data_IF_342831454488
#
_entry.id   IF_342831454488
#
_cell.length_a   1.000
_cell.length_b   1.000
_cell.length_c   1.000
_cell.angle_alpha   90.00
_cell.angle_beta   90.00
_cell.angle_gamma   90.00
#
_symmetry.space_group_name_H-M   'P 1'
#
loop_
_entity.id
_entity.type
_entity.pdbx_description
1 polymer ?
#
# COMPACT_ATOMS: atom_id res chain seq x y z
N UNK A 1 20.72 -15.04 13.54
CA UNK A 1 19.69 -15.20 12.76
C UNK A 1 20.24 -14.28 11.38
N UNK A 2 20.03 -15.07 10.41
CA UNK A 2 20.64 -14.85 9.05
C UNK A 2 19.65 -14.03 8.01
N UNK A 3 20.50 -12.96 7.54
CA UNK A 3 19.36 -12.47 6.65
C UNK A 3 20.04 -12.70 5.18
N UNK A 4 19.63 -12.38 3.76
CA UNK A 4 19.63 -12.45 2.57
C UNK A 4 20.35 -11.12 2.83
N UNK A 5 21.99 -11.44 1.94
CA UNK A 5 23.34 -10.74 1.88
C UNK A 5 23.21 -9.35 0.56
N UNK A 6 21.71 -10.19 -0.13
CA UNK A 6 21.30 -8.75 -1.18
C UNK A 6 20.02 -8.17 -0.60
N UNK A 7 18.69 -8.66 -0.25
CA UNK A 7 17.91 -8.21 -0.25
C UNK A 7 17.26 -7.72 1.40
N UNK A 8 18.27 -8.39 2.55
CA UNK A 8 17.88 -8.02 3.70
C UNK A 8 17.13 -9.38 4.35
N UNK A 9 16.27 -9.54 3.59
CA UNK A 9 14.95 -10.23 4.06
C UNK A 9 15.72 -11.96 5.20
N UNK A 10 14.92 -11.56 6.23
CA UNK A 10 15.61 -12.84 7.42
C UNK A 10 15.16 -14.25 6.69
N UNK A 11 15.64 -15.22 7.42
CA UNK A 11 15.55 -16.27 7.44
C UNK A 11 14.35 -16.75 8.11
N UNK A 12 13.92 -15.99 9.25
CA UNK A 12 12.09 -16.29 10.00
C UNK A 12 11.23 -16.14 8.91
N UNK A 13 11.22 -15.12 8.34
CA UNK A 13 10.33 -14.77 7.01
C UNK A 13 9.71 -16.22 6.48
N UNK A 14 8.82 -16.89 6.89
CA UNK A 14 8.03 -17.68 5.97
C UNK A 14 8.35 -18.37 4.29
N UNK A 15 8.79 -19.21 3.97
CA UNK A 15 9.05 -19.61 2.61
C UNK A 15 10.64 -19.19 2.32
N UNK A 16 11.38 -18.38 3.50
CA UNK A 16 12.66 -17.89 2.92
C UNK A 16 13.73 -19.30 3.26
N UNK A 17 14.43 -19.75 2.51
CA UNK A 17 15.46 -20.48 2.22
C UNK A 17 16.87 -19.63 1.67
N UNK A 18 17.76 -19.31 2.51
CA UNK A 18 19.20 -19.07 2.36
C UNK A 18 20.06 -19.86 2.07
N UNK A 19 20.89 -19.87 0.37
CA UNK A 19 21.78 -20.98 -0.02
C UNK A 19 22.98 -20.73 1.01
N UNK A 20 23.96 -21.77 0.99
CA UNK A 20 25.49 -21.17 1.18
C UNK A 20 26.20 -20.34 1.30
N UNK A 21 25.76 -19.50 0.48
CA UNK A 21 26.31 -17.96 0.39
C UNK A 21 25.45 -17.04 0.75
N UNK A 22 24.42 -17.77 1.27
CA UNK A 22 23.51 -16.27 2.47
C UNK A 22 22.40 -15.58 1.19
N UNK A 23 21.94 -16.30 0.02
CA UNK A 23 21.47 -15.59 -0.61
C UNK A 23 20.45 -16.10 -0.82
N UNK A 24 18.51 -15.42 -0.72
CA UNK A 24 17.79 -16.09 -1.09
C UNK A 24 17.37 -16.70 -2.52
N UNK A 25 16.34 -17.55 -2.37
CA UNK A 25 15.54 -18.10 -4.11
C UNK A 25 15.56 -16.67 -5.03
N UNK A 26 14.52 -15.99 -4.30
CA UNK A 26 13.75 -14.91 -5.12
C UNK A 26 15.33 -13.83 -5.93
N UNK A 27 16.23 -13.71 -4.91
CA UNK A 27 17.53 -12.74 -5.43
C UNK A 27 18.37 -13.45 -6.69
N UNK A 28 18.77 -14.64 -6.23
CA UNK A 28 19.20 -15.90 -7.00
C UNK A 28 18.40 -15.89 -8.63
N UNK A 29 16.97 -15.55 -8.35
CA UNK A 29 16.23 -15.45 -9.75
C UNK A 29 15.74 -14.45 -10.30
N UNK A 30 16.03 -13.66 -9.42
CA UNK A 30 15.30 -11.75 -10.06
C UNK A 30 16.64 -11.03 -10.49
N UNK A 31 18.18 -11.23 -9.79
CA UNK A 31 18.86 -10.30 -10.06
C UNK A 31 19.40 -10.24 -11.59
N UNK A 32 19.75 -11.44 -11.95
CA UNK A 32 19.76 -11.65 -13.80
C UNK A 32 19.12 -10.97 -14.45
N UNK A 33 17.90 -10.35 -14.09
CA UNK A 33 17.01 -9.74 -14.76
C UNK A 33 16.14 -8.21 -14.30
N UNK A 34 16.67 -7.36 -13.47
CA UNK A 34 16.48 -6.21 -12.89
C UNK A 34 15.96 -5.58 -14.34
N UNK A 35 14.48 -4.98 -14.74
CA UNK A 35 14.41 -4.38 -15.80
C UNK A 35 14.98 -2.80 -15.38
N UNK A 36 15.34 -2.10 -16.08
CA UNK A 36 15.54 -0.68 -15.70
C UNK A 36 14.58 0.56 -15.41
N UNK A 37 15.05 1.17 -14.41
CA UNK A 37 13.94 1.91 -14.01
C UNK A 37 13.13 3.34 -15.44
N UNK A 38 14.56 3.34 -16.49
CA UNK A 38 13.54 4.25 -17.73
C UNK A 38 12.76 3.12 -18.80
N UNK A 39 13.42 2.20 -18.82
CA UNK A 39 12.40 0.85 -19.11
C UNK A 39 10.57 1.03 -18.65
N UNK A 40 11.07 0.76 -17.49
CA UNK A 40 9.49 0.65 -17.07
C UNK A 40 8.62 1.62 -17.21
N UNK A 41 9.56 3.14 -17.07
CA UNK A 41 8.74 4.19 -16.92
C UNK A 41 8.38 4.49 -18.21
N UNK A 42 8.79 4.35 -19.20
CA UNK A 42 8.48 4.00 -20.69
C UNK A 42 7.37 3.35 -20.98
N UNK A 43 7.14 2.26 -20.57
CA UNK A 43 6.33 1.30 -21.06
C UNK A 43 5.11 1.83 -20.35
N UNK A 44 5.22 2.52 -18.73
CA UNK A 44 3.62 3.57 -18.33
C UNK A 44 3.48 4.04 -18.77
N UNK A 45 4.56 5.45 -19.42
CA UNK A 45 3.99 6.61 -20.11
C UNK A 45 3.27 6.04 -21.67
N UNK A 46 3.99 5.07 -22.26
CA UNK A 46 2.93 4.53 -23.30
C UNK A 46 1.74 4.28 -23.11
N UNK A 47 1.67 3.25 -22.40
CA UNK A 47 0.66 2.28 -21.76
C UNK A 47 -0.34 4.06 -21.53
N UNK A 48 -0.25 5.18 -20.84
CA UNK A 48 -1.14 5.98 -20.87
C UNK A 48 -1.51 6.95 -22.14
N UNK A 49 -0.19 7.27 -22.61
CA UNK A 49 -0.15 8.11 -23.98
C UNK A 49 -1.55 7.12 -25.03
N UNK A 50 -1.19 6.00 -24.69
CA UNK A 50 -2.65 4.90 -25.75
C UNK A 50 -3.46 4.79 -24.86
N UNK A 51 -4.43 5.55 -23.87
CA UNK A 51 -5.32 5.69 -22.95
C UNK A 51 -6.13 6.77 -23.28
N UNK A 52 -7.13 7.16 -24.19
CA UNK A 52 -8.25 8.33 -24.11
C UNK A 52 -8.25 8.55 -22.55
N UNK A 53 -9.28 7.59 -22.42
CA UNK A 53 -10.13 7.44 -20.83
C UNK A 53 -9.96 6.96 -20.14
N UNK A 54 -9.64 7.01 -18.79
CA UNK A 54 -8.45 6.39 -17.23
C UNK A 54 -9.49 6.81 -16.71
N UNK A 55 -9.95 5.71 -16.03
CA UNK A 55 -10.15 5.25 -14.17
C UNK A 55 -9.13 5.01 -13.36
N UNK A 56 -8.99 6.39 -12.64
CA UNK A 56 -7.48 6.67 -11.10
C UNK A 56 -8.57 5.93 -9.87
N UNK A 57 -7.47 4.58 -9.51
CA UNK A 57 -7.66 4.70 -8.00
C UNK A 57 -7.29 5.25 -7.11
N UNK A 58 -7.64 5.96 -6.59
CA UNK A 58 -7.46 6.88 -5.79
C UNK A 58 -7.90 6.82 -4.05
N UNK A 59 -6.53 6.52 -3.48
CA UNK A 59 -6.62 6.38 -1.98
C UNK A 59 -6.51 7.29 -0.81
N UNK A 60 -5.91 8.71 -1.06
CA UNK A 60 -5.65 9.43 -0.64
C UNK A 60 -3.92 9.15 -0.12
N UNK A 61 -3.15 8.47 -0.05
CA UNK A 61 -2.08 8.13 -0.19
C UNK A 61 -1.37 8.57 -1.43
N UNK A 62 0.16 8.64 -0.65
CA UNK A 62 1.31 9.08 -1.56
C UNK A 62 1.29 8.86 -3.12
N UNK A 63 1.08 7.14 -3.40
CA UNK A 63 1.13 6.86 -4.59
C UNK A 63 -0.10 6.57 -5.72
N UNK A 64 -1.07 6.66 -4.81
CA UNK A 64 -1.98 6.61 -5.51
C UNK A 64 -2.77 8.49 -6.16
N UNK A 65 -2.32 9.64 -5.39
CA UNK A 65 -2.17 10.87 -5.77
C UNK A 65 -1.30 11.37 -6.70
N UNK A 66 0.13 10.77 -6.78
CA UNK A 66 0.95 10.61 -7.60
C UNK A 66 0.50 10.21 -9.43
N UNK A 67 0.38 8.96 -8.68
CA UNK A 67 -0.78 8.59 -10.51
C UNK A 67 -1.33 8.86 -10.70
N UNK A 68 -2.61 9.72 -10.05
CA UNK A 68 -3.77 10.85 -10.44
C UNK A 68 -2.88 11.88 -11.11
N UNK A 69 -1.94 12.44 -10.63
CA UNK A 69 -1.21 13.78 -11.19
C UNK A 69 -0.67 13.34 -12.15
N UNK A 70 -0.13 12.23 -12.67
CA UNK A 70 0.86 11.52 -14.05
C UNK A 70 -0.45 11.32 -14.58
N UNK A 71 -1.99 10.74 -14.48
CA UNK A 71 -2.62 10.85 -15.41
C UNK A 71 -3.42 11.93 -16.17
N UNK A 72 -3.36 13.19 -15.35
CA UNK A 72 -3.74 14.24 -15.65
C UNK A 72 -2.94 15.21 -16.56
N UNK A 73 -1.37 15.13 -16.52
CA UNK A 73 -0.77 15.28 -17.36
C UNK A 73 -1.03 14.73 -18.97
N UNK A 74 -1.04 13.42 -18.91
CA UNK A 74 -0.88 12.64 -20.16
C UNK A 74 -2.24 12.29 -20.65
N UNK A 75 -3.28 11.76 -20.39
CA UNK A 75 -4.13 11.24 -20.78
C UNK A 75 -5.69 12.49 -20.79
N UNK A 76 -6.29 12.45 -21.48
CA UNK A 76 -7.30 13.30 -22.45
C UNK A 76 -8.33 13.62 -21.31
N UNK A 77 -9.07 12.34 -21.09
CA UNK A 77 -10.22 12.01 -20.22
C UNK A 77 -9.70 11.32 -19.10
N UNK A 78 -9.75 11.93 -17.51
CA UNK A 78 -9.63 11.10 -16.40
C UNK A 78 -10.64 11.93 -15.42
N UNK A 79 -10.92 10.21 -15.50
CA UNK A 79 -12.39 9.95 -14.03
C UNK A 79 -11.35 9.01 -12.21
N UNK A 80 -11.64 9.80 -11.28
CA UNK A 80 -11.30 9.04 -10.21
C UNK A 80 -12.13 8.25 -9.14
N UNK A 81 -11.80 7.55 -8.99
CA UNK A 81 -12.55 6.43 -8.36
C UNK A 81 -12.07 5.93 -6.60
N UNK A 82 -12.78 6.80 -5.74
CA UNK A 82 -12.30 6.23 -4.42
C UNK A 82 -13.37 5.31 -3.62
N UNK A 83 -13.00 4.27 -3.26
CA UNK A 83 -13.16 2.77 -2.06
C UNK A 83 -12.84 3.11 -1.13
N UNK A 84 -14.17 3.46 -0.15
CA UNK A 84 -13.97 3.69 0.82
C UNK A 84 -14.38 2.47 2.00
N UNK A 85 -13.42 2.20 2.36
CA UNK A 85 -13.46 0.91 3.25
C UNK A 85 -13.70 1.05 4.83
N UNK A 86 -14.30 2.16 5.46
CA UNK A 86 -14.20 2.68 6.48
C UNK A 86 -13.28 2.98 7.19
N UNK A 87 -11.24 2.75 7.01
CA UNK A 87 -10.20 2.57 7.67
C UNK A 87 -9.28 3.54 6.80
N UNK A 88 -9.74 4.55 5.59
CA UNK A 88 -8.95 5.33 4.92
C UNK A 88 -8.69 6.66 6.70
N UNK A 89 -7.86 7.07 6.50
CA UNK A 89 -7.76 8.03 7.62
C UNK A 89 -8.01 9.32 7.19
N UNK A 90 -7.88 10.43 8.51
CA UNK A 90 -8.63 11.24 7.98
C UNK A 90 -7.92 12.50 7.29
N UNK A 91 -6.18 12.57 7.54
CA UNK A 91 -5.88 13.16 6.31
C UNK A 91 -5.69 12.99 5.20
N UNK A 92 -5.93 11.16 4.74
CA UNK A 92 -6.19 10.55 3.41
C UNK A 92 -7.28 10.93 2.78
N UNK A 93 -8.53 11.53 3.87
CA UNK A 93 -9.78 11.64 3.49
C UNK A 93 -9.44 13.29 3.40
N UNK A 94 -8.96 14.56 4.23
CA UNK A 94 -8.56 15.63 3.39
C UNK A 94 -7.65 15.74 2.28
N UNK A 95 -6.93 15.01 1.91
CA UNK A 95 -5.97 14.73 0.62
C UNK A 95 -7.20 14.64 -0.11
N UNK A 96 -8.09 13.31 -0.09
CA UNK A 96 -9.19 13.26 -1.26
C UNK A 96 -9.93 14.53 -1.83
N UNK A 97 -10.27 15.33 -0.39
CA UNK A 97 -11.27 16.26 -0.55
C UNK A 97 -10.83 17.23 -1.62
N UNK A 98 -9.81 17.35 -1.51
CA UNK A 98 -8.76 18.26 -2.00
C UNK A 98 -8.08 18.42 -3.42
N UNK A 99 -7.42 17.39 -3.54
CA UNK A 99 -7.01 16.90 -4.71
C UNK A 99 -8.51 16.58 -5.96
N UNK A 100 -9.64 16.57 -5.20
CA UNK A 100 -10.55 16.14 -6.30
C UNK A 100 -11.15 17.92 -6.31
N UNK A 101 -11.13 18.22 -5.67
CA UNK A 101 -11.47 19.68 -6.07
C UNK A 101 -10.18 20.79 -6.87
N UNK A 102 -9.26 20.58 -6.75
CA UNK A 102 -8.46 21.11 -7.64
C UNK A 102 -8.03 20.25 -8.78
N UNK A 103 -8.24 18.87 -8.82
CA UNK A 103 -8.33 18.33 -10.11
C UNK A 103 -9.77 18.61 -10.99
N UNK A 104 -10.75 19.13 -10.34
CA UNK A 104 -12.25 19.50 -11.56
C UNK A 104 -12.37 18.49 -12.23
N UNK A 105 -12.24 17.15 -11.72
CA UNK A 105 -12.97 16.21 -12.97
C UNK A 105 -13.92 15.40 -12.06
N UNK A 106 -14.67 14.19 -12.60
CA UNK A 106 -15.42 13.19 -12.22
C UNK A 106 -14.37 12.82 -11.27
N UNK A 107 -14.78 12.49 -10.05
CA UNK A 107 -14.69 11.73 -8.84
C UNK A 107 -16.25 11.13 -8.22
N UNK A 108 -15.57 9.75 -8.33
CA UNK A 108 -16.89 8.98 -7.16
C UNK A 108 -16.51 8.70 -6.14
N UNK A 109 -17.34 8.33 -4.99
CA UNK A 109 -16.44 7.89 -3.97
C UNK A 109 -18.08 6.22 -4.27
N UNK A 110 -17.10 5.08 -3.96
CA UNK A 110 -18.08 4.07 -3.33
C UNK A 110 -17.88 4.00 -1.67
N UNK A 111 -18.84 4.04 -0.76
CA UNK A 111 -18.97 3.48 0.35
C UNK A 111 -19.67 2.01 1.16
N UNK A 112 -19.89 1.17 0.58
CA UNK A 112 -19.67 -0.02 0.77
C UNK A 112 -18.54 -0.59 1.89
N UNK A 113 -18.84 0.12 3.28
CA UNK A 113 -17.99 -0.65 3.98
C UNK A 113 -18.21 -1.95 4.71
N UNK A 114 -19.14 -2.66 4.47
CA UNK A 114 -19.48 -3.77 5.83
C UNK A 114 -18.43 -4.73 5.31
N UNK A 115 -18.62 -4.88 4.09
CA UNK A 115 -17.72 -6.13 3.89
C UNK A 115 -16.03 -6.01 4.42
N UNK A 116 -15.81 -4.80 4.18
CA UNK A 116 -14.27 -4.61 4.82
C UNK A 116 -14.01 -4.57 5.81
N UNK A 117 -15.03 -4.06 6.84
CA UNK A 117 -15.20 -4.15 8.51
C UNK A 117 -15.18 -5.47 9.14
N UNK A 118 -16.15 -6.46 8.28
CA UNK A 118 -15.79 -7.79 8.50
C UNK A 118 -14.69 -8.46 8.01
N UNK A 119 -13.86 -8.09 7.16
CA UNK A 119 -12.54 -8.61 6.68
C UNK A 119 -11.69 -8.39 7.84
N UNK A 120 -11.41 -6.97 7.90
CA UNK A 120 -10.44 -6.60 9.07
C UNK A 120 -10.63 -7.22 10.27
N UNK A 121 -12.11 -7.63 11.17
CA UNK A 121 -12.55 -8.35 12.31
C UNK A 121 -12.24 -9.65 12.22
N UNK A 122 -12.03 -10.42 11.02
CA UNK A 122 -11.86 -11.98 10.76
C UNK A 122 -10.04 -11.86 10.68
N UNK A 123 -9.75 -10.89 10.08
CA UNK A 123 -8.18 -11.11 9.89
C UNK A 123 -7.19 -10.28 11.29
N UNK A 124 -7.94 -9.48 11.57
CA UNK A 124 -7.04 -9.27 12.79
C UNK A 124 -7.46 -10.19 13.88
N UNK A 125 -8.14 -10.67 14.34
CA UNK A 125 -8.60 -11.77 15.17
C UNK A 125 -7.16 -13.29 15.33
N UNK A 126 -7.26 -13.29 13.89
CA UNK A 126 -6.43 -14.35 13.61
C UNK A 126 -4.89 -14.30 13.45
N UNK A 127 -4.79 -12.55 13.97
CA UNK A 127 -3.37 -11.84 13.26
C UNK A 127 -2.71 -11.96 12.19
N UNK A 128 -3.63 -12.77 11.28
CA UNK A 128 -2.97 -12.19 9.72
C UNK A 128 -3.78 -10.71 9.09
N UNK A 129 -2.53 -10.76 7.89
CA UNK A 129 -2.49 -9.72 7.08
C UNK A 129 -3.84 -9.48 5.90
N UNK A 130 -4.88 -8.17 6.50
CA UNK A 130 -6.57 -7.86 5.60
C UNK A 130 -5.77 -7.68 4.29
N UNK A 131 -4.28 -6.93 3.93
CA UNK A 131 -4.47 -6.37 3.29
C UNK A 131 -4.02 -6.84 1.49
N UNK A 132 -4.09 -7.86 1.43
CA UNK A 132 -4.31 -8.56 0.24
C UNK A 132 -5.76 -8.98 0.00
N UNK A 133 -6.43 -9.67 0.64
CA UNK A 133 -8.12 -9.50 0.73
C UNK A 133 -8.35 -8.00 0.10
N UNK A 134 -8.25 -7.51 1.09
CA UNK A 134 -8.63 -6.17 1.02
C UNK A 134 -8.46 -5.35 -0.44
N UNK A 135 -6.95 -5.29 -0.65
CA UNK A 135 -6.74 -4.78 -1.88
C UNK A 135 -7.60 -5.85 -3.44
N UNK A 136 -8.04 -6.97 -3.20
CA UNK A 136 -8.75 -7.65 -4.48
C UNK A 136 -9.78 -7.46 -4.33
N UNK A 137 -10.38 -6.86 -3.55
CA UNK A 137 -12.11 -5.90 -2.93
C UNK A 137 -12.08 -5.05 -3.61
N UNK A 138 -11.36 -3.94 -3.31
CA UNK A 138 -10.98 -2.81 -4.16
C UNK A 138 -10.63 -3.36 -5.34
N UNK A 139 -9.83 -3.51 -5.62
CA UNK A 139 -9.72 -3.93 -7.19
C UNK A 139 -10.90 -4.39 -7.88
N UNK A 140 -12.01 -5.44 -7.59
CA UNK A 140 -12.85 -5.80 -8.15
C UNK A 140 -14.25 -4.77 -8.64
N UNK A 141 -14.25 -3.77 -7.61
CA UNK A 141 -15.01 -2.77 -7.78
C UNK A 141 -14.34 -1.27 -8.86
N UNK A 142 -13.22 -1.21 -8.75
CA UNK A 142 -12.57 -0.55 -10.10
C UNK A 142 -13.16 -1.51 -11.28
N UNK A 143 -12.05 -2.67 -11.35
CA UNK A 143 -12.67 -3.36 -12.89
C UNK A 143 -14.50 -3.13 -13.24
N UNK A 144 -15.11 -3.42 -12.00
CA UNK A 144 -16.48 -2.96 -12.48
C UNK A 144 -17.20 -1.89 -12.78
N UNK A 145 -16.27 -0.98 -12.13
CA UNK A 145 -16.97 0.57 -12.52
C UNK A 145 -16.41 1.02 -13.65
N UNK A 146 -14.77 0.53 -14.26
CA UNK A 146 -13.89 0.51 -15.11
C UNK A 146 -15.18 0.09 -16.44
N UNK A 147 -15.52 -1.29 -16.54
CA UNK A 147 -16.47 -1.54 -17.89
C UNK A 147 -17.71 -0.52 -17.50
N UNK A 148 -18.31 -0.15 -16.78
CA UNK A 148 -19.91 0.52 -16.79
C UNK A 148 -19.40 1.92 -17.46
N UNK A 149 -18.18 2.48 -17.20
CA UNK A 149 -17.63 3.68 -17.47
C UNK A 149 -16.94 3.61 -19.29
N UNK A 150 -16.53 2.87 -19.64
CA UNK A 150 -16.32 2.26 -21.23
C UNK A 150 -14.62 2.99 -21.21
N UNK A 151 -13.53 2.38 -19.99
CA UNK A 151 -12.99 3.29 -19.95
C UNK A 151 -11.67 2.16 -20.50
N UNK A 152 -10.25 2.76 -21.29
CA UNK A 152 -9.34 2.17 -21.72
C UNK A 152 -8.37 1.68 -20.64
N UNK A 153 -8.60 2.26 -19.62
CA UNK A 153 -7.79 1.44 -18.47
C UNK A 153 -7.86 1.88 -17.39
N UNK A 154 -7.46 1.30 -16.09
CA UNK A 154 -7.05 1.60 -14.91
C UNK A 154 -5.95 1.39 -14.25
N UNK A 155 -5.58 3.21 -13.58
CA UNK A 155 -4.34 3.54 -13.74
C UNK A 155 -4.20 3.51 -11.75
N UNK A 156 -3.09 2.86 -11.50
CA UNK A 156 -2.84 2.66 -10.20
C UNK A 156 -1.47 3.12 -9.62
N UNK A 157 -1.86 3.20 -8.09
CA UNK A 157 -0.31 3.63 -7.52
C UNK A 157 0.90 2.90 -7.07
N UNK A 158 0.65 1.46 -7.66
CA UNK A 158 1.91 0.38 -7.56
C UNK A 158 2.53 0.88 -7.88
N UNK A 159 4.42 0.43 -7.49
CA UNK A 159 5.28 0.90 -7.85
C UNK A 159 6.19 -0.48 -8.39
N UNK A 160 5.44 -2.07 -7.81
CA UNK A 160 6.48 -3.03 -8.81
C UNK A 160 5.90 -3.61 -9.20
N UNK A 161 6.56 -4.16 -10.04
CA UNK A 161 6.04 -5.37 -11.17
C UNK A 161 6.33 -6.30 -10.20
N UNK A 162 5.44 -7.00 -9.56
CA UNK A 162 5.83 -8.43 -8.70
C UNK A 162 5.67 -9.26 -9.65
N UNK A 163 7.07 -9.84 -10.73
CA UNK A 163 7.44 -10.97 -11.33
C UNK A 163 6.23 -10.37 -12.72
N UNK A 164 5.43 -9.54 -12.68
CA UNK A 164 4.36 -9.14 -13.57
C UNK A 164 5.28 -7.87 -14.54
N UNK A 165 4.21 -7.44 -15.65
CA UNK A 165 4.74 -6.14 -16.31
C UNK A 165 3.82 -4.98 -15.40
N UNK A 166 4.49 -3.66 -15.77
CA UNK A 166 3.47 -2.37 -15.34
C UNK A 166 2.42 -2.11 -16.24
N UNK A 167 2.12 -3.24 -16.87
CA UNK A 167 0.67 -3.18 -17.42
C UNK A 167 -0.20 -4.74 -17.40
N UNK A 168 -0.46 -4.63 -16.70
CA UNK A 168 -1.48 -5.87 -16.14
C UNK A 168 -2.11 -5.97 -17.50
N UNK A 169 -2.15 -7.35 -18.21
CA UNK A 169 -3.35 -7.50 -19.26
C UNK A 169 -4.80 -8.21 -18.85
N UNK A 170 -5.13 -6.68 -18.33
CA UNK A 170 -7.08 -7.31 -18.02
C UNK A 170 -7.74 -6.63 -18.77
N UNK A 171 -9.14 -6.63 -18.72
CA UNK A 171 -9.95 -5.72 -19.41
C UNK A 171 -11.06 -5.26 -18.60
N UNK A 172 -10.94 -3.65 -18.47
CA UNK A 172 -9.32 -3.36 -19.23
C UNK A 172 -8.17 -3.32 -18.37
N UNK A 173 -7.16 -2.72 -19.14
CA UNK A 173 -5.91 -3.03 -18.59
C UNK A 173 -5.35 -2.27 -17.68
N UNK A 174 -4.76 -2.90 -16.58
CA UNK A 174 -4.66 -1.88 -15.22
C UNK A 174 -2.79 -1.90 -15.27
N UNK A 175 -2.77 -0.20 -15.31
CA UNK A 175 -1.50 0.29 -15.30
C UNK A 175 -1.14 0.98 -13.83
N UNK A 176 0.45 0.00 -13.54
CA UNK A 176 1.04 0.89 -12.61
C UNK A 176 1.59 2.11 -12.52
N UNK A 177 1.24 2.55 -12.32
CA UNK A 177 2.10 4.05 -12.21
C UNK A 177 3.05 4.45 -12.26
N UNK A 178 3.59 3.77 -11.02
CA UNK A 178 4.54 4.07 -10.23
C UNK A 178 6.37 3.67 -9.83
N UNK A 179 6.03 2.65 -11.25
CA UNK A 179 6.77 1.58 -11.78
C UNK A 179 8.20 2.70 -12.57
N UNK A 180 9.24 2.37 -11.53
CA UNK A 180 10.25 3.07 -11.96
C UNK A 180 10.69 4.41 -11.26
N UNK A 181 9.73 4.85 -10.64
CA UNK A 181 9.97 6.06 -9.84
C UNK A 181 9.91 6.15 -8.49
N UNK A 182 10.99 6.93 -7.87
CA UNK A 182 11.38 7.19 -6.39
C UNK A 182 10.22 7.75 -5.77
N UNK A 183 10.03 7.80 -4.28
CA UNK A 183 9.66 8.41 -3.84
C UNK A 183 9.40 10.21 -3.69
N UNK A 184 10.49 10.02 -4.01
CA UNK A 184 10.82 11.89 -3.96
C UNK A 184 9.92 12.23 -5.10
N UNK A 185 9.93 11.40 -6.27
CA UNK A 185 9.81 12.00 -7.80
C UNK A 185 7.99 12.00 -7.61
N UNK A 186 7.15 11.19 -6.52
CA UNK A 186 5.58 11.36 -6.13
C UNK A 186 5.63 12.05 -5.78
N UNK A 187 6.32 12.84 -4.68
CA UNK A 187 6.12 14.00 -3.88
C UNK A 187 5.83 15.39 -5.08
N UNK A 188 6.69 15.28 -5.40
CA UNK A 188 7.08 16.35 -6.54
C UNK A 188 5.72 16.27 -7.60
N UNK A 189 5.40 15.18 -7.82
CA UNK A 189 4.35 15.14 -9.10
C UNK A 189 3.07 15.88 -7.61
N UNK A 190 2.61 14.64 -6.79
CA UNK A 190 1.68 15.21 -6.14
C UNK A 190 1.50 16.84 -5.62
N UNK A 191 2.66 17.30 -5.25
CA UNK A 191 2.97 18.91 -4.85
C UNK A 191 2.90 20.04 -6.03
N UNK A 192 3.57 19.68 -7.12
CA UNK A 192 3.02 20.36 -8.13
C UNK A 192 1.57 20.20 -8.85
N UNK A 193 0.78 19.28 -8.84
CA UNK A 193 -0.65 19.26 -9.40
C UNK A 193 -1.56 19.51 -8.03
N UNK A 194 -1.79 19.59 -7.42
CA UNK A 194 -2.09 19.25 -5.55
C UNK A 194 -1.60 20.56 -4.77
N UNK A 195 -0.38 20.85 -4.70
CA UNK A 195 -0.13 21.66 -3.47
C UNK A 195 -0.05 20.79 -2.32
N UNK A 196 0.16 19.53 -2.15
CA UNK A 196 -0.22 18.63 -1.12
C UNK A 196 1.43 18.51 -0.96
N UNK A 197 1.45 18.57 0.77
CA UNK A 197 2.49 16.83 1.25
C UNK A 197 2.06 16.26 1.88
N UNK A 198 2.43 14.98 1.65
CA UNK A 198 2.25 13.55 1.53
C UNK A 198 3.05 12.91 2.47
N UNK A 199 2.51 12.96 3.99
CA UNK A 199 3.86 12.48 4.88
C UNK A 199 3.10 10.77 5.38
N UNK A 200 3.92 9.86 5.99
CA UNK A 200 3.35 8.66 6.43
C UNK A 200 2.44 8.70 7.58
N UNK A 201 1.65 8.44 7.58
CA UNK A 201 0.62 8.09 9.05
C UNK A 201 1.76 7.38 9.96
N UNK A 202 1.60 7.16 11.03
CA UNK A 202 2.05 6.68 12.38
C UNK A 202 3.86 6.35 11.71
N UNK A 203 4.38 7.03 10.72
CA UNK A 203 5.61 6.50 10.30
C UNK A 203 5.17 5.24 8.94
N UNK A 204 4.02 4.57 9.08
CA UNK A 204 4.15 2.95 8.39
C UNK A 204 3.17 3.25 7.24
N UNK A 205 2.01 3.90 7.35
CA UNK A 205 1.24 3.98 5.84
C UNK A 205 1.04 5.68 5.24
N UNK A 206 0.66 6.10 4.44
CA UNK A 206 0.01 7.27 3.83
C UNK A 206 -1.47 7.11 3.92
N UNK A 207 -1.98 6.13 4.39
CA UNK A 207 -3.45 5.76 3.91
C UNK A 207 -4.49 5.18 4.89
N UNK A 208 -3.86 4.40 5.43
CA UNK A 208 -4.60 2.93 5.89
C UNK A 208 -4.57 2.97 7.61
N UNK A 209 -5.49 3.56 8.32
CA UNK A 209 -5.64 3.03 10.18
C UNK A 209 -5.20 1.64 10.26
N UNK A 210 -5.75 0.56 9.71
CA UNK A 210 -5.16 -0.49 9.91
C UNK A 210 -4.39 -1.15 10.03
N UNK A 211 -3.27 -0.86 8.44
CA UNK A 211 -1.93 -1.44 8.60
C UNK A 211 -0.82 -1.69 9.39
N UNK A 212 -0.70 -0.62 10.76
CA UNK A 212 -0.05 -0.99 11.84
C UNK A 212 -0.46 -1.72 12.64
N UNK A 213 -2.26 -1.53 13.14
CA UNK A 213 -2.36 -2.92 13.57
C UNK A 213 -2.32 -4.31 13.49
N UNK A 214 -2.52 -4.57 11.80
CA UNK A 214 -1.68 -5.64 11.32
C UNK A 214 -0.79 -6.26 11.64
N UNK A 215 -0.08 -5.26 11.01
CA UNK A 215 1.42 -5.54 11.25
C UNK A 215 2.01 -5.81 12.66
N UNK A 216 1.89 -4.86 13.76
CA UNK A 216 2.64 -5.23 15.01
C UNK A 216 1.39 -6.52 15.90
N UNK A 217 -0.16 -7.10 15.34
CA UNK A 217 -0.38 -8.28 15.07
C UNK A 217 0.52 -9.44 15.04
N UNK A 218 0.74 -9.37 13.57
CA UNK A 218 1.18 -10.28 12.94
C UNK A 218 2.63 -10.63 13.09
N UNK A 219 3.58 -9.49 14.08
CA UNK A 219 5.33 -9.71 14.25
C UNK A 219 4.85 -10.09 15.75
N UNK A 220 3.94 -9.99 16.20
CA UNK A 220 4.16 -10.71 17.60
C UNK A 220 3.56 -12.21 17.91
N UNK A 221 2.93 -12.34 16.51
CA UNK A 221 2.99 -14.11 16.05
C UNK A 221 3.98 -14.51 15.66
N UNK A 222 4.27 -14.09 14.50
CA UNK A 222 5.21 -14.65 13.54
C UNK A 222 6.51 -14.29 13.60
N UNK A 223 6.65 -13.58 14.44
CA UNK A 223 8.15 -12.68 14.62
C UNK A 223 9.03 -12.17 13.08
N UNK A 224 7.56 -11.78 12.36
CA UNK A 224 8.37 -10.78 11.29
C UNK A 224 7.19 -9.98 10.50
N UNK A 225 7.45 -8.93 9.95
CA UNK A 225 6.77 -7.86 8.90
C UNK A 225 6.01 -9.15 7.94
N UNK A 226 4.59 -8.92 7.52
CA UNK A 226 4.55 -9.47 6.50
C UNK A 226 4.77 -8.55 5.07
N UNK A 227 5.49 -7.71 5.33
CA UNK A 227 5.89 -7.17 4.52
C UNK A 227 7.16 -6.99 3.58
N UNK A 228 7.56 -7.88 4.63
CA UNK A 228 9.22 -8.29 4.21
C UNK A 228 9.42 -8.94 2.81
N UNK A 229 8.58 -9.59 1.92
CA UNK A 229 8.54 -9.92 0.53
C UNK A 229 8.76 -8.91 -0.12
N UNK A 230 8.16 -7.72 -0.02
CA UNK A 230 7.98 -6.46 -0.65
C UNK A 230 9.08 -5.96 -0.78
N UNK A 231 9.28 -5.73 0.54
CA UNK A 231 10.11 -4.85 0.58
C UNK A 231 11.56 -5.12 0.79
N UNK A 232 11.59 -6.52 0.71
CA UNK A 232 12.95 -7.28 0.48
C UNK A 232 13.10 -7.19 -1.83
N UNK A 233 11.76 -6.90 -2.13
CA UNK A 233 11.67 -6.81 -3.61
C UNK A 233 12.30 -4.95 -4.07
N UNK A 234 11.93 -4.27 -3.35
CA UNK A 234 11.87 -2.82 -3.49
C UNK A 234 13.89 -2.90 -3.36
N UNK A 235 14.13 -3.61 -2.37
CA UNK A 235 16.07 -3.69 -2.26
C UNK A 235 16.18 -4.52 -3.93
N UNK A 236 15.85 -5.28 -4.16
CA UNK A 236 16.52 -5.83 -5.22
C UNK A 236 16.16 -4.89 -6.42
N UNK A 237 15.37 -4.72 -6.57
CA UNK A 237 15.52 -3.25 -7.22
C UNK A 237 16.08 -2.14 -6.81
N UNK A 238 16.55 -2.11 -5.77
CA UNK A 238 16.91 -0.73 -5.63
C UNK A 238 16.31 0.42 -5.44
N UNK A 239 14.69 0.49 -4.97
CA UNK A 239 14.11 1.52 -4.76
C UNK A 239 14.47 1.96 -3.31
N UNK A 240 14.95 1.34 -2.31
CA UNK A 240 15.05 1.63 -0.91
C UNK A 240 16.27 0.77 -0.54
N UNK A 241 17.33 1.17 0.27
CA UNK A 241 18.29 0.58 1.12
C UNK A 241 17.78 -0.58 1.60
N UNK A 242 18.65 -1.36 2.42
CA UNK A 242 18.38 -2.68 3.26
C UNK A 242 18.44 -1.86 4.33
N UNK A 243 19.12 -0.60 5.31
CA UNK A 243 18.98 -0.04 6.19
C UNK A 243 17.05 0.96 6.16
N UNK A 244 17.02 1.26 5.18
CA UNK A 244 15.19 1.92 5.22
C UNK A 244 14.39 0.47 5.26
N UNK A 245 14.81 -0.66 4.87
CA UNK A 245 13.84 -2.08 4.96
C UNK A 245 14.42 -2.58 6.32
N UNK A 246 15.05 -2.32 7.16
CA UNK A 246 15.24 -2.82 8.51
C UNK A 246 14.55 -1.66 9.27
N UNK A 247 14.63 -0.13 8.71
CA UNK A 247 13.38 0.64 9.91
C UNK A 247 12.19 0.06 9.67
N UNK A 248 11.53 0.37 8.29
CA UNK A 248 10.44 0.13 7.86
C UNK A 248 9.68 -0.87 8.51
N UNK A 249 10.80 -2.53 8.67
CA UNK A 249 9.96 -3.82 8.98
C UNK A 249 9.93 -3.72 10.93
N UNK A 250 10.53 -2.54 11.46
CA UNK A 250 10.39 -2.48 12.47
C UNK A 250 8.67 -2.02 13.24
N UNK A 251 7.95 -3.17 14.01
CA UNK A 251 6.32 -3.21 14.15
C UNK A 251 6.55 -1.87 15.13
N UNK A 252 5.22 -1.30 14.75
CA UNK A 252 4.75 -0.29 16.06
C UNK A 252 4.44 -0.75 16.94
N UNK A 253 5.28 0.57 17.93
CA UNK A 253 5.00 0.45 19.24
C UNK A 253 3.39 0.22 19.89
N UNK A 254 3.38 0.15 21.08
CA UNK A 254 1.86 0.16 21.42
C UNK A 254 1.31 1.33 21.77
N UNK A 255 2.13 2.33 22.23
CA UNK A 255 2.61 4.15 22.02
C UNK A 255 1.79 4.70 20.98
N UNK A 256 2.27 3.80 19.95
CA UNK A 256 2.16 4.32 18.64
C UNK A 256 0.61 4.17 18.25
N UNK A 257 0.49 2.63 18.65
CA UNK A 257 -1.21 2.32 18.35
C UNK A 257 -2.48 2.80 19.44
N UNK A 258 -2.22 3.31 19.97
CA UNK A 258 -2.84 4.25 21.05
C UNK A 258 -3.15 5.44 20.48
N UNK A 259 -1.79 6.27 20.22
CA UNK A 259 -1.83 7.60 19.34
C UNK A 259 -3.02 7.64 18.25
N UNK A 260 -2.35 6.25 17.55
CA UNK A 260 -3.27 6.52 16.14
C UNK A 260 -5.00 6.44 16.37
N UNK A 261 -5.19 5.64 16.97
CA UNK A 261 -6.14 5.70 17.21
C UNK A 261 -7.43 6.73 17.90
N UNK A 262 -6.33 7.22 18.45
CA UNK A 262 -7.13 8.77 19.36
C UNK A 262 -6.77 9.58 18.42
N UNK A 263 -6.39 9.48 17.71
CA UNK A 263 -6.31 10.89 16.09
C UNK A 263 -7.48 10.70 14.99
N UNK A 264 -8.06 9.35 15.16
CA UNK A 264 -9.07 8.97 14.05
C UNK A 264 -10.39 8.15 14.89
N UNK A 265 -9.94 8.39 16.09
CA UNK A 265 -11.37 7.29 17.07
C UNK A 265 -12.38 8.16 16.41
N UNK A 266 -12.56 9.63 16.00
CA UNK A 266 -14.05 10.10 15.92
C UNK A 266 -14.47 10.34 14.66
N UNK A 267 -13.42 9.79 13.59
CA UNK A 267 -14.01 9.85 12.26
C UNK A 267 -14.17 8.20 11.25
N UNK A 268 -13.84 7.57 12.14
CA UNK A 268 -14.33 5.44 11.94
C UNK A 268 -15.10 5.55 12.18
N UNK A 269 -15.78 4.25 11.43
CA UNK A 269 -17.03 3.49 12.00
C UNK A 269 -16.51 3.19 13.43
N UNK A 270 -17.55 3.14 14.30
CA UNK A 270 -17.64 2.68 15.97
C UNK A 270 -17.46 1.36 15.83
N UNK A 271 -17.85 -0.04 14.52
CA UNK A 271 -17.31 -0.98 14.93
C UNK A 271 -16.01 -1.24 14.82
N UNK A 272 -15.14 -0.28 13.97
CA UNK A 272 -13.66 -0.62 13.71
C UNK A 272 -13.28 0.30 14.64
N UNK A 273 -13.40 1.36 15.64
CA UNK A 273 -12.86 1.65 16.64
C UNK A 273 -13.20 0.95 17.89
N UNK A 274 -14.10 -0.11 18.02
CA UNK A 274 -14.25 -1.04 19.03
C UNK A 274 -13.07 -2.73 19.00
N UNK A 275 -13.16 -2.35 17.18
CA UNK A 275 -11.93 -4.04 17.10
C UNK A 275 -10.38 -3.27 17.08
N UNK A 276 -9.96 -2.23 17.09
CA UNK A 276 -8.46 -1.88 17.23
C UNK A 276 -8.75 -1.59 18.85
N UNK A 277 -9.35 -0.75 19.10
CA UNK A 277 -9.17 -1.20 21.13
C UNK A 277 -9.40 -2.45 21.25
N UNK A 278 -9.82 -3.66 21.28
CA UNK A 278 -9.83 -4.65 21.52
C UNK A 278 -8.24 -5.70 21.11
N UNK A 279 -8.14 -4.63 20.05
CA UNK A 279 -6.70 -4.98 19.93
C UNK A 279 -5.27 -4.84 20.60
N UNK A 280 -5.62 -3.03 20.88
CA UNK A 280 -5.02 -2.13 21.91
C UNK A 280 -5.17 -3.50 23.30
N UNK A 281 -6.32 -3.75 23.92
CA UNK A 281 -6.34 -4.34 24.94
C UNK A 281 -5.05 -6.25 25.23
N UNK A 282 -6.08 -6.37 23.51
CA UNK A 282 -4.49 -7.63 23.71
C UNK A 282 -3.20 -7.60 23.67
N UNK A 283 -3.01 -6.52 22.85
CA UNK A 283 -1.53 -6.49 22.68
C UNK A 283 -1.16 -5.96 24.44
N UNK A 284 -1.52 -5.39 25.29
CA UNK A 284 -1.20 -4.45 26.53
C UNK A 284 -0.78 -5.62 27.78
N UNK A 285 -2.05 -6.60 27.36
CA UNK A 285 -2.30 -8.00 28.26
C UNK A 285 -0.74 -9.15 27.95
N UNK A 286 -0.36 -9.31 27.00
CA UNK A 286 0.62 -10.19 26.49
C UNK A 286 2.00 -9.43 26.53
N UNK A 287 2.30 -8.18 26.56
CA UNK A 287 3.45 -7.78 27.11
C UNK A 287 3.25 -7.62 28.84
N UNK A 288 1.81 -7.57 29.56
CA UNK A 288 2.34 -7.69 30.84
C UNK A 288 2.71 -9.29 31.06
N UNK A 289 2.04 -10.05 30.36
CA UNK A 289 2.86 -11.19 30.65
C UNK A 289 3.84 -11.89 30.49
N UNK A 290 5.13 -10.76 29.34
CA UNK A 290 6.45 -11.41 29.28
C UNK A 290 7.10 -10.61 30.39
N UNK A 291 7.11 -9.62 30.92
CA UNK A 291 7.46 -8.87 32.40
C UNK A 291 7.36 -9.46 33.71
N UNK A 292 6.02 -10.81 33.35
CA UNK A 292 6.35 -11.22 34.77
C UNK A 292 6.54 -13.09 34.65
N UNK A 293 7.47 -13.22 33.87
CA UNK A 293 8.01 -14.79 33.15
C UNK A 293 9.68 -14.97 32.77
N UNK A 294 10.44 -13.80 33.88
CA UNK A 294 11.81 -13.82 33.61
C UNK A 294 12.35 -13.72 35.06
#
# INVERSE_FOLDING_TARGET
MRQCRICGIPETVDGVELDESGVCRACRRQIRHIPSRKELREKVRKALENSEKVLVAVSGGLDSLAALGLALRICDEVVALTVDTGALHPEAWRRIILARRMSGIEWEIIGDQKPFLKLFEERLTRAESPCGPCSRMITRRYERRARELGVDAIVTGHELPHGTSPVVPKDPPVIRAMCGMTENERREIVEEEFGLTVDKISGYTSNCIVLPFALKLFYMKYGYSFEAPRLAAMVRYGYISREDMEQIMTPPTLSDLKELLRECEEWIPESLKQMLQKVINKISNSDLGRENGD
#
